data_IF_799516632194
#
_entry.id   IF_799516632194
#
_cell.length_a   1.000
_cell.length_b   1.000
_cell.length_c   1.000
_cell.angle_alpha   90.00
_cell.angle_beta   90.00
_cell.angle_gamma   90.00
#
_symmetry.space_group_name_H-M   'P 1'
#
loop_
_entity.id
_entity.type
_entity.pdbx_description
1 polymer ?
#
# COMPACT_ATOMS: atom_id res chain seq x y z
N UNK A 1 0.03 34.26 -12.86
CA UNK A 1 -0.82 33.23 -12.05
C UNK A 1 -2.40 33.25 -12.54
N UNK A 2 -2.41 31.26 -12.68
CA UNK A 2 -3.34 30.27 -13.88
C UNK A 2 -4.32 29.85 -13.30
N UNK A 3 -4.97 30.54 -13.18
CA UNK A 3 -6.99 30.24 -12.47
C UNK A 3 -7.28 28.38 -12.71
N UNK A 4 -7.10 27.55 -11.65
CA UNK A 4 -7.26 26.36 -11.86
C UNK A 4 -8.30 25.88 -11.91
N UNK A 5 -8.44 25.56 -13.51
CA UNK A 5 -10.07 25.87 -14.10
C UNK A 5 -10.09 24.20 -14.11
N UNK A 6 -10.93 23.42 -13.02
CA UNK A 6 -11.32 21.64 -13.65
C UNK A 6 -11.78 21.63 -14.14
N UNK A 7 -11.46 21.26 -15.44
CA UNK A 7 -12.24 20.96 -16.50
C UNK A 7 -12.27 19.48 -16.47
N UNK A 8 -13.27 18.61 -17.27
CA UNK A 8 -13.00 17.44 -17.88
C UNK A 8 -12.22 16.72 -17.80
N UNK A 9 -11.63 17.44 -19.04
CA UNK A 9 -10.12 17.19 -20.43
C UNK A 9 -8.71 16.84 -18.80
N UNK A 10 -9.32 17.60 -17.37
CA UNK A 10 -7.85 17.69 -16.28
C UNK A 10 -8.27 16.47 -15.29
N UNK A 11 -10.09 15.92 -14.68
CA UNK A 11 -10.12 14.76 -14.29
C UNK A 11 -9.82 13.35 -15.21
N UNK A 12 -9.98 13.35 -16.71
CA UNK A 12 -9.85 12.72 -17.19
C UNK A 12 -8.37 11.92 -17.16
N UNK A 13 -7.13 13.38 -16.94
CA UNK A 13 -6.08 13.09 -17.00
C UNK A 13 -5.66 12.44 -15.91
N UNK A 14 -6.36 13.30 -14.52
CA UNK A 14 -5.43 12.45 -13.51
C UNK A 14 -6.46 11.36 -13.19
N UNK A 15 -7.52 10.69 -13.53
CA UNK A 15 -7.58 9.39 -13.80
C UNK A 15 -6.79 8.35 -14.20
N UNK A 16 -6.17 8.72 -15.80
CA UNK A 16 -5.24 8.18 -16.21
C UNK A 16 -4.07 7.61 -15.76
N UNK A 17 -3.38 8.51 -15.04
CA UNK A 17 -2.32 8.79 -13.84
C UNK A 17 -2.42 7.63 -12.91
N UNK A 18 -3.83 8.08 -12.33
CA UNK A 18 -4.24 7.04 -11.32
C UNK A 18 -4.15 5.43 -11.98
N UNK A 19 -4.80 5.09 -13.11
CA UNK A 19 -5.25 3.81 -13.57
C UNK A 19 -3.95 3.17 -14.04
N UNK A 20 -2.77 3.79 -14.67
CA UNK A 20 -1.14 4.02 -14.69
C UNK A 20 -0.43 3.40 -13.84
N UNK A 21 -0.80 4.31 -12.61
CA UNK A 21 -0.14 3.67 -11.35
C UNK A 21 -0.51 2.87 -10.75
N UNK A 22 -2.37 2.56 -10.62
CA UNK A 22 -2.70 1.26 -10.45
C UNK A 22 -2.73 -0.13 -11.01
N UNK A 23 -2.00 -0.04 -12.21
CA UNK A 23 -1.63 -1.02 -12.71
C UNK A 23 -0.20 -1.18 -12.26
N UNK A 24 0.63 -0.09 -12.31
CA UNK A 24 1.92 -0.53 -11.68
C UNK A 24 2.12 -1.42 -10.46
N UNK A 25 1.37 -0.74 -8.95
CA UNK A 25 1.17 -1.34 -7.63
C UNK A 25 0.78 -2.76 -8.23
N UNK A 26 -0.22 -3.54 -9.11
CA UNK A 26 -0.78 -4.57 -8.85
C UNK A 26 0.04 -5.76 -9.62
N UNK A 27 0.44 -5.50 -11.19
CA UNK A 27 1.70 -5.82 -11.96
C UNK A 27 3.16 -5.63 -11.40
N UNK A 28 3.71 -5.06 -10.76
CA UNK A 28 4.89 -4.56 -10.87
C UNK A 28 4.87 -5.09 -9.02
N UNK A 29 4.50 -3.96 -8.09
CA UNK A 29 4.53 -4.29 -6.56
C UNK A 29 3.91 -5.86 -5.97
N UNK A 30 2.52 -6.24 -6.63
CA UNK A 30 1.89 -6.77 -6.22
C UNK A 30 1.98 -8.57 -6.63
N UNK A 31 2.37 -8.43 -7.76
CA UNK A 31 3.00 -9.96 -8.33
C UNK A 31 4.10 -10.44 -7.70
N UNK A 32 5.15 -9.33 -7.29
CA UNK A 32 6.47 -9.43 -6.87
C UNK A 32 6.16 -9.87 -4.96
N UNK A 33 5.50 -8.83 -4.65
CA UNK A 33 5.57 -9.28 -3.29
C UNK A 33 4.51 -10.62 -3.00
N UNK A 34 3.81 -11.03 -3.88
CA UNK A 34 3.39 -12.65 -3.93
C UNK A 34 4.01 -13.84 -4.08
N UNK A 35 4.80 -13.54 -4.99
CA UNK A 35 5.84 -14.25 -5.88
C UNK A 35 7.04 -14.80 -4.06
N UNK A 36 7.52 -13.25 -4.14
CA UNK A 36 8.74 -13.85 -2.73
C UNK A 36 7.76 -13.91 -1.58
N UNK A 37 6.49 -13.72 -1.23
CA UNK A 37 5.77 -14.51 0.01
C UNK A 37 5.69 -16.06 -0.31
N UNK A 38 5.48 -16.38 -1.85
CA UNK A 38 5.51 -17.88 -1.75
C UNK A 38 6.66 -18.42 -1.73
N UNK A 39 8.02 -17.79 -2.42
CA UNK A 39 9.46 -18.30 -2.59
C UNK A 39 9.64 -18.52 -0.87
N UNK A 40 9.53 -17.37 0.56
CA UNK A 40 9.58 -17.52 1.17
C UNK A 40 9.52 -18.52 2.17
N UNK A 41 8.00 -19.42 1.92
CA UNK A 41 7.30 -19.97 2.67
C UNK A 41 8.15 -21.59 2.02
N UNK A 42 8.74 -21.20 1.10
CA UNK A 42 9.40 -22.68 0.85
C UNK A 42 10.99 -22.99 1.10
N UNK A 43 11.44 -21.90 2.57
CA UNK A 43 13.05 -22.02 2.79
C UNK A 43 12.63 -22.27 4.38
N UNK A 44 13.61 -22.52 4.56
CA UNK A 44 14.33 -23.21 6.20
C UNK A 44 13.84 -22.02 7.44
N UNK A 45 13.93 -20.40 7.19
CA UNK A 45 13.45 -19.85 8.13
C UNK A 45 12.84 -18.45 6.87
N UNK A 46 11.64 -18.98 6.69
CA UNK A 46 10.50 -18.14 5.88
C UNK A 46 10.66 -16.27 6.24
N UNK A 47 10.50 -16.57 7.34
CA UNK A 47 9.90 -14.93 8.11
C UNK A 47 11.14 -13.99 7.90
N UNK A 48 12.18 -14.41 8.05
CA UNK A 48 13.93 -13.75 8.02
C UNK A 48 13.77 -13.39 6.33
N UNK A 49 13.82 -14.47 5.49
CA UNK A 49 13.87 -14.17 3.97
C UNK A 49 12.59 -13.33 3.58
N UNK A 50 11.52 -12.85 4.00
CA UNK A 50 10.42 -12.53 4.02
C UNK A 50 10.42 -11.02 4.51
N UNK A 51 11.37 -10.91 5.47
CA UNK A 51 11.92 -9.23 6.24
C UNK A 51 12.63 -8.88 4.78
N UNK A 52 13.72 -9.70 4.29
CA UNK A 52 14.82 -9.30 3.15
C UNK A 52 13.82 -8.90 1.60
N UNK A 53 12.71 -9.46 1.51
CA UNK A 53 11.77 -9.67 0.59
C UNK A 53 11.26 -8.38 0.34
N UNK A 54 10.69 -7.71 1.48
CA UNK A 54 10.37 -6.71 1.64
C UNK A 54 11.21 -5.31 1.34
N UNK A 55 12.22 -5.57 2.07
CA UNK A 55 13.36 -4.79 1.82
C UNK A 55 13.04 -4.33 -0.01
N UNK A 56 13.63 -5.44 -0.71
CA UNK A 56 13.38 -5.37 -1.95
C UNK A 56 12.46 -5.02 -2.82
N UNK A 57 10.82 -4.80 -2.27
CA UNK A 57 9.67 -4.41 -3.04
C UNK A 57 9.96 -3.34 -2.51
N UNK A 58 10.59 -2.75 -0.94
CA UNK A 58 10.12 -1.49 -0.78
C UNK A 58 11.51 -0.46 -1.75
N UNK A 59 12.42 -1.38 -2.51
CA UNK A 59 13.40 -0.56 -3.11
C UNK A 59 12.58 -0.25 -4.90
N UNK A 60 12.27 -1.30 -5.08
CA UNK A 60 11.22 -1.59 -6.51
C UNK A 60 10.10 -0.51 -6.32
N UNK A 61 9.58 0.09 -5.44
CA UNK A 61 8.58 0.56 -4.93
C UNK A 61 9.15 2.26 -5.26
N UNK A 62 10.59 2.26 -4.65
CA UNK A 62 11.27 3.60 -4.72
C UNK A 62 11.67 4.25 -6.10
N UNK A 63 12.36 3.23 -6.51
CA UNK A 63 12.33 3.45 -8.19
C UNK A 63 10.98 3.43 -9.19
N UNK A 64 10.24 2.89 -8.77
CA UNK A 64 8.84 2.91 -9.34
C UNK A 64 7.64 4.40 -8.86
N UNK A 65 8.37 5.42 -8.08
CA UNK A 65 8.23 6.74 -7.40
C UNK A 65 7.33 7.54 -9.01
N UNK A 66 8.53 7.59 -9.73
CA UNK A 66 8.00 7.85 -11.25
C UNK A 66 6.91 8.06 -11.61
N UNK A 67 6.42 6.75 -11.28
CA UNK A 67 4.70 6.21 -11.83
C UNK A 67 4.16 7.11 -10.92
N UNK A 68 3.94 7.56 -10.43
CA UNK A 68 3.51 8.41 -8.85
C UNK A 68 2.49 9.34 -9.42
N UNK A 69 1.22 9.83 -9.72
CA UNK A 69 0.48 10.63 -10.57
C UNK A 69 1.48 11.94 -10.66
N UNK A 70 2.04 12.96 -11.25
CA UNK A 70 3.16 13.89 -11.30
C UNK A 70 1.75 14.82 -11.12
N UNK A 71 0.73 15.15 -11.68
CA UNK A 71 -0.63 16.35 -11.47
C UNK A 71 -0.82 16.28 -9.86
N UNK A 72 -0.55 15.55 -9.11
CA UNK A 72 -0.76 15.35 -7.42
C UNK A 72 0.51 15.62 -7.09
N UNK A 73 1.35 15.70 -7.54
CA UNK A 73 2.49 16.09 -7.26
C UNK A 73 3.05 17.22 -7.30
N UNK A 74 2.29 17.91 -8.38
CA UNK A 74 2.68 19.37 -8.69
C UNK A 74 1.39 20.50 -7.98
N UNK A 75 0.04 19.69 -7.89
CA UNK A 75 -1.02 20.33 -7.03
C UNK A 75 -0.31 20.26 -5.12
N UNK A 76 0.25 19.45 -5.11
CA UNK A 76 1.38 19.13 -3.59
C UNK A 76 1.83 20.13 -3.01
N UNK A 77 2.89 20.17 -4.50
CA UNK A 77 4.26 21.12 -4.31
C UNK A 77 3.68 22.92 -3.95
N UNK A 78 2.77 22.98 -5.16
CA UNK A 78 2.14 24.34 -5.24
C UNK A 78 1.00 24.91 -4.04
N UNK A 79 0.13 23.41 -3.42
CA UNK A 79 -0.56 23.91 -1.87
C UNK A 79 0.82 24.12 -0.82
N UNK A 80 1.66 23.82 -1.09
CA UNK A 80 2.80 23.80 -0.05
C UNK A 80 3.70 25.01 -0.59
N UNK A 81 4.10 25.40 -1.09
CA UNK A 81 5.25 26.37 -1.38
C UNK A 81 4.27 27.73 -1.05
N UNK A 82 3.40 28.03 -1.32
CA UNK A 82 2.93 29.17 -1.09
C UNK A 82 2.28 29.21 0.18
N UNK A 83 3.26 29.68 1.14
CA UNK A 83 2.73 29.95 2.91
C UNK A 83 2.45 31.13 2.96
N UNK A 84 2.71 32.57 2.00
CA UNK A 84 2.53 33.83 2.52
C UNK A 84 1.15 34.05 2.21
N UNK A 85 0.49 33.73 1.60
CA UNK A 85 -1.30 34.17 1.79
C UNK A 85 -2.20 32.74 1.70
N UNK A 86 -3.07 33.52 2.27
CA UNK A 86 -4.56 32.50 2.24
C UNK A 86 -4.95 32.01 0.61
N UNK A 87 -3.83 31.73 0.12
CA UNK A 87 -4.12 30.75 -1.36
C UNK A 87 -3.42 29.50 -1.10
N UNK A 88 -4.17 28.73 -1.37
CA UNK A 88 -5.47 27.98 -2.14
C UNK A 88 -6.23 27.02 -1.12
N UNK A 89 -7.44 27.22 -0.25
CA UNK A 89 -8.34 26.15 0.20
C UNK A 89 -8.46 25.39 -0.64
N UNK A 90 -8.88 26.19 -2.19
CA UNK A 90 -9.29 25.30 -3.49
C UNK A 90 -8.16 24.29 -3.35
N UNK A 91 -7.48 24.29 -3.89
CA UNK A 91 -6.06 23.35 -4.52
C UNK A 91 -5.75 22.43 -3.36
N UNK A 92 -6.02 22.56 -2.04
CA UNK A 92 -5.84 21.87 -0.71
C UNK A 92 -7.24 20.43 -0.98
N UNK A 93 -8.33 21.13 -1.26
CA UNK A 93 -9.46 20.72 -1.37
C UNK A 93 -9.51 19.84 -2.15
N UNK A 94 -9.52 19.90 -3.43
CA UNK A 94 -9.77 18.88 -4.95
C UNK A 94 -8.75 17.99 -4.73
N UNK A 95 -6.96 18.49 -4.50
CA UNK A 95 -6.04 17.19 -4.03
C UNK A 95 -6.87 16.10 -2.83
N UNK A 96 -7.22 16.93 -1.91
CA UNK A 96 -8.09 15.86 -0.78
C UNK A 96 -9.17 15.41 -1.38
N UNK A 97 -9.84 15.39 -1.81
CA UNK A 97 -11.03 15.08 -2.76
C UNK A 97 -11.07 14.14 -4.13
N UNK A 98 -9.72 14.28 -4.89
CA UNK A 98 -8.83 12.98 -5.87
C UNK A 98 -7.91 12.37 -5.01
N UNK A 99 -7.63 12.47 -3.88
CA UNK A 99 -6.76 11.73 -3.03
C UNK A 99 -7.99 10.63 -1.94
N UNK A 100 -8.88 11.51 -1.80
CA UNK A 100 -10.13 10.60 -1.39
C UNK A 100 -10.68 10.05 -1.92
N UNK A 101 -11.24 9.89 -3.33
CA UNK A 101 -11.94 9.34 -4.62
C UNK A 101 -10.65 7.66 -5.13
N UNK A 102 -9.82 7.87 -5.13
CA UNK A 102 -8.66 7.32 -5.89
C UNK A 102 -8.09 6.36 -4.43
N UNK A 103 -7.78 6.48 -3.34
CA UNK A 103 -7.14 6.24 -2.41
C UNK A 103 -7.93 5.64 -0.83
N UNK A 104 -9.74 5.63 -1.15
CA UNK A 104 -10.49 5.42 -0.30
C UNK A 104 -10.25 3.70 0.09
N UNK A 105 -10.58 3.12 1.47
CA UNK A 105 -10.37 1.83 1.46
C UNK A 105 -11.11 0.76 0.54
N UNK A 106 -12.56 1.57 -0.02
CA UNK A 106 -13.29 0.39 -0.77
C UNK A 106 -12.26 0.51 -2.16
N UNK A 107 -12.27 1.54 -2.81
CA UNK A 107 -10.86 2.02 -4.00
C UNK A 107 -9.82 1.35 -3.70
N UNK A 108 -9.30 0.89 -2.68
CA UNK A 108 -7.75 -0.25 -2.48
C UNK A 108 -8.19 -1.56 -2.70
N UNK A 109 -9.87 -2.13 -2.17
CA UNK A 109 -9.66 -3.37 -2.85
C UNK A 109 -10.16 -3.24 -4.47
N UNK A 110 -10.86 -2.89 -4.77
CA UNK A 110 -11.38 -2.51 -5.80
C UNK A 110 -10.32 -2.81 -7.20
N UNK A 111 -9.39 -1.54 -7.31
CA UNK A 111 -8.66 -1.50 -8.18
C UNK A 111 -7.37 -1.13 -7.92
N UNK A 112 -6.89 -2.10 -6.38
CA UNK A 112 -5.49 -2.67 -6.35
C UNK A 112 -5.39 -3.98 -5.41
N UNK A 113 -6.33 -5.24 -5.74
CA UNK A 113 -6.66 -6.26 -4.84
C UNK A 113 -5.36 -6.88 -5.25
N UNK A 114 -4.66 -6.74 -6.45
CA UNK A 114 -3.54 -7.54 -6.37
C UNK A 114 -2.26 -7.46 -5.30
N UNK A 115 -1.98 -5.71 -5.66
CA UNK A 115 -1.10 -5.25 -4.65
C UNK A 115 -1.16 -5.42 -3.25
N UNK A 116 -2.80 -5.48 -3.09
CA UNK A 116 -2.92 -5.52 -1.51
C UNK A 116 -2.97 -7.19 -0.96
N UNK A 117 -3.18 -8.24 -1.38
CA UNK A 117 -3.10 -9.43 -1.45
C UNK A 117 -1.56 -9.91 -1.03
N UNK A 118 -0.63 -9.28 -2.33
CA UNK A 118 0.73 -10.01 -2.78
C UNK A 118 1.19 -8.95 -1.18
N UNK A 119 1.11 -7.80 -0.97
CA UNK A 119 1.77 -7.25 -0.19
C UNK A 119 1.23 -7.39 1.59
N UNK A 120 0.18 -7.59 1.36
CA UNK A 120 -0.52 -8.67 2.83
C UNK A 120 -0.19 -9.81 3.13
N UNK A 121 0.06 -10.45 2.68
CA UNK A 121 0.78 -11.85 2.13
C UNK A 121 2.40 -12.24 2.71
N UNK A 122 3.03 -10.77 1.71
CA UNK A 122 4.45 -10.77 2.61
C UNK A 122 5.32 -10.47 3.95
N UNK A 123 4.00 -9.32 3.98
CA UNK A 123 3.84 -9.22 5.74
C UNK A 123 3.48 -9.87 6.89
N UNK A 124 2.03 -10.70 6.22
CA UNK A 124 2.10 -11.63 7.50
C UNK A 124 3.02 -12.87 7.51
N UNK A 125 3.75 -13.12 6.31
CA UNK A 125 4.95 -14.35 6.47
C UNK A 125 6.26 -13.26 7.56
N UNK A 126 6.52 -12.21 6.65
CA UNK A 126 7.72 -11.69 7.91
C UNK A 126 7.58 -11.19 9.04
N UNK A 127 6.07 -11.43 9.99
CA UNK A 127 5.61 -10.82 10.61
C UNK A 127 5.33 -12.16 11.45
N UNK A 128 5.02 -13.44 10.55
CA UNK A 128 4.77 -14.89 11.19
C UNK A 128 5.16 -15.04 13.09
N UNK A 129 6.56 -14.76 12.96
CA UNK A 129 6.67 -15.20 14.69
C UNK A 129 5.88 -14.31 15.63
N UNK A 130 5.52 -13.40 15.61
CA UNK A 130 5.07 -12.07 15.96
C UNK A 130 3.56 -12.13 16.25
N UNK A 131 2.86 -12.73 15.06
CA UNK A 131 1.81 -12.96 14.87
C UNK A 131 1.60 -14.49 16.35
N UNK A 132 2.79 -15.84 15.82
CA UNK A 132 2.23 -16.84 16.74
C UNK A 132 2.77 -16.38 18.11
N UNK A 133 3.53 -15.68 18.77
CA UNK A 133 3.28 -15.31 20.22
C UNK A 133 2.40 -14.32 20.31
N UNK A 134 1.79 -13.88 19.17
CA UNK A 134 0.41 -13.06 19.88
C UNK A 134 -1.04 -14.05 20.63
N UNK A 135 -0.71 -15.24 19.15
CA UNK A 135 -2.20 -15.83 19.80
C UNK A 135 -1.66 -16.69 20.92
N UNK A 136 -0.47 -17.03 20.89
CA UNK A 136 -0.17 -18.12 22.13
C UNK A 136 -0.60 -17.32 23.68
N UNK A 137 -0.20 -15.78 23.55
CA UNK A 137 -0.27 -15.43 24.85
C UNK A 137 -1.96 -14.92 24.86
N UNK A 138 -2.63 -14.96 24.06
CA UNK A 138 -4.09 -14.31 23.68
C UNK A 138 -4.97 -15.72 24.29
N UNK A 139 -4.68 -16.77 23.67
CA UNK A 139 -5.50 -18.62 23.92
C UNK A 139 -4.78 -19.18 24.19
N UNK A 140 -3.45 -19.07 24.73
CA UNK A 140 -2.43 -19.86 25.34
C UNK A 140 -1.60 -20.82 24.57
N UNK A 141 -1.09 -21.86 24.37
CA UNK A 141 -0.60 -22.56 24.08
C UNK A 141 -1.19 -24.05 23.32
N UNK A 142 -0.92 -24.56 22.71
CA UNK A 142 -1.65 -25.73 21.84
C UNK A 142 -1.65 -27.00 23.27
N UNK A 143 -0.50 -26.86 23.80
CA UNK A 143 -0.58 -27.50 25.28
C UNK A 143 -1.31 -27.29 26.27
N UNK A 144 -1.92 -25.77 26.60
CA UNK A 144 -3.13 -25.35 27.19
C UNK A 144 -4.35 -25.90 26.95
N UNK A 145 -4.57 -26.12 25.46
CA UNK A 145 -5.74 -26.12 25.10
C UNK A 145 -5.35 -27.70 25.10
N UNK A 146 -4.74 -28.34 24.74
CA UNK A 146 -4.83 -29.83 25.14
C UNK A 146 -5.07 -30.23 26.57
N UNK A 147 -3.86 -29.54 27.32
CA UNK A 147 -4.49 -29.96 29.18
C UNK A 147 -5.98 -29.71 29.78
N UNK A 148 -6.36 -27.85 29.41
CA UNK A 148 -7.82 -28.36 29.26
C UNK A 148 -9.11 -28.59 28.84
N UNK A 149 -9.00 -29.52 27.74
CA UNK A 149 -9.93 -30.76 26.88
C UNK A 149 -9.06 -32.18 27.38
N UNK A 150 -8.50 -32.04 28.29
CA UNK A 150 -7.64 -33.59 28.92
C UNK A 150 -7.64 -34.50 27.42
N UNK A 151 -6.95 -33.64 26.37
CA UNK A 151 -6.57 -34.51 25.23
C UNK A 151 -5.48 -34.96 25.30
N UNK A 152 -4.22 -34.97 26.72
CA UNK A 152 -3.13 -35.02 26.71
C UNK A 152 -3.23 -35.66 28.60
#
# INVERSE_FOLDING_TARGET
>A
MTEYVINEEYLDLVEKQFKQWAKFLNNAIGILAFTFALACLGTNVPWLNACFSVLIVGYVWHQGKNNFPEEIEKLRKEAKNNKEVKGNKQAKLVVKALVSEHLNWKTLITKYPVYLLGYIFLLTTACSPIFYKALVQLFGSADFFAHFFKLI
#
